data_IF_519883487764
#
_entry.id   IF_519883487764
#
_cell.length_a   1.000
_cell.length_b   1.000
_cell.length_c   1.000
_cell.angle_alpha   90.00
_cell.angle_beta   90.00
_cell.angle_gamma   90.00
#
_symmetry.space_group_name_H-M   'P 1'
#
loop_
_entity.id
_entity.type
_entity.pdbx_description
1 polymer ?
#
# COMPACT_ATOMS: atom_id res chain seq x y z
N UNK A 1 4.73 -7.92 20.37
CA UNK A 1 3.37 -8.57 19.79
C UNK A 1 3.60 -9.89 19.65
N UNK A 2 4.57 -10.69 19.04
CA UNK A 2 5.06 -11.59 19.10
C UNK A 2 4.48 -12.56 17.42
N UNK A 3 4.27 -11.16 16.67
CA UNK A 3 3.73 -11.71 15.44
C UNK A 3 5.40 -11.42 14.73
N UNK A 4 5.72 -12.39 13.20
CA UNK A 4 6.68 -12.51 12.87
C UNK A 4 6.49 -10.65 11.97
N UNK A 5 7.32 -10.14 11.67
CA UNK A 5 7.69 -9.59 10.35
C UNK A 5 7.54 -10.19 9.22
N UNK A 6 6.65 -10.11 8.64
CA UNK A 6 6.31 -10.72 7.06
C UNK A 6 7.15 -10.24 5.82
N UNK A 7 6.84 -8.91 5.93
CA UNK A 7 7.57 -7.82 4.75
C UNK A 7 7.71 -6.41 5.43
N UNK A 8 8.57 -6.25 4.35
CA UNK A 8 9.71 -4.99 4.64
C UNK A 8 10.16 -4.34 3.85
N UNK A 9 9.89 -2.83 3.62
CA UNK A 9 10.68 -2.16 2.21
C UNK A 9 9.86 -1.69 1.07
N UNK A 10 8.88 -2.26 0.90
CA UNK A 10 7.94 -2.62 -0.51
C UNK A 10 7.85 -0.91 -1.05
N UNK A 11 7.90 0.30 -0.32
CA UNK A 11 7.85 1.66 -0.46
C UNK A 11 8.66 2.48 -0.07
N UNK A 12 9.55 1.79 0.82
CA UNK A 12 10.92 2.69 1.63
C UNK A 12 11.66 1.17 1.67
N UNK A 13 13.30 1.48 1.07
CA UNK A 13 13.48 0.44 1.43
C UNK A 13 14.25 1.21 3.13
N UNK A 14 14.81 -0.17 3.49
CA UNK A 14 15.41 -0.34 5.14
C UNK A 14 16.47 0.41 4.76
N UNK A 15 16.78 1.80 5.64
CA UNK A 15 17.87 2.32 6.47
C UNK A 15 19.04 1.60 6.69
N UNK A 16 20.10 1.49 5.44
CA UNK A 16 21.59 1.13 6.09
C UNK A 16 21.66 0.56 7.58
N UNK A 17 21.31 1.63 8.57
CA UNK A 17 21.89 1.69 9.90
C UNK A 17 21.07 0.18 10.35
N UNK A 18 19.61 -0.26 10.21
CA UNK A 18 19.00 -1.01 10.49
C UNK A 18 19.01 -2.81 10.07
N UNK A 19 19.71 -2.70 9.01
CA UNK A 19 19.88 -3.74 8.05
C UNK A 19 20.09 -4.65 8.73
N UNK A 20 21.63 -4.81 9.99
CA UNK A 20 22.11 -5.87 10.88
C UNK A 20 20.59 -6.09 11.65
N UNK A 21 20.12 -5.02 12.16
CA UNK A 21 18.97 -5.19 12.97
C UNK A 21 17.68 -6.21 12.02
N UNK A 22 17.56 -5.97 11.22
CA UNK A 22 16.37 -6.61 10.53
C UNK A 22 16.56 -7.90 10.17
N UNK A 23 18.11 -8.66 9.88
CA UNK A 23 17.90 -9.26 9.76
C UNK A 23 18.15 -10.29 10.83
N UNK A 24 18.85 -10.05 11.66
CA UNK A 24 18.75 -10.69 13.10
C UNK A 24 17.46 -11.05 13.94
N UNK A 25 16.40 -9.76 13.82
CA UNK A 25 14.87 -10.10 14.06
C UNK A 25 14.16 -11.37 13.40
N UNK A 26 14.92 -11.54 12.41
CA UNK A 26 13.92 -12.71 11.48
C UNK A 26 12.96 -12.14 10.41
N UNK A 27 13.27 -10.46 10.00
CA UNK A 27 12.44 -10.49 9.09
C UNK A 27 12.28 -11.56 7.85
N UNK A 28 10.88 -12.21 7.64
CA UNK A 28 10.84 -13.50 6.97
C UNK A 28 11.15 -12.67 5.22
N UNK A 29 11.52 -11.82 5.00
CA UNK A 29 11.10 -11.08 3.13
C UNK A 29 11.74 -9.56 3.29
N UNK A 30 12.58 -8.93 2.85
CA UNK A 30 13.28 -7.76 2.74
C UNK A 30 13.21 -7.36 1.45
N UNK A 31 12.71 -6.01 1.34
CA UNK A 31 12.29 -5.65 -0.20
C UNK A 31 13.37 -4.97 -0.62
N UNK A 32 14.61 -4.92 -1.78
CA UNK A 32 15.12 -4.30 -2.58
C UNK A 32 14.80 -3.42 -3.65
N UNK A 33 15.66 -2.12 -3.62
CA UNK A 33 15.60 -1.15 -4.66
C UNK A 33 16.72 -1.01 -5.42
N UNK A 34 17.96 -1.69 -5.56
CA UNK A 34 19.24 -1.55 -5.91
C UNK A 34 20.46 -2.75 -5.32
N UNK A 35 21.69 -2.56 -5.84
CA UNK A 35 22.39 -3.93 -5.64
C UNK A 35 23.44 -4.06 -4.44
N UNK A 36 23.23 -2.23 -4.16
CA UNK A 36 24.32 -1.86 -2.76
C UNK A 36 23.55 -2.27 -1.53
N UNK A 37 22.36 -2.20 -2.04
CA UNK A 37 21.20 -2.94 -0.35
C UNK A 37 21.30 -4.34 -0.59
N UNK A 38 21.41 -5.05 -1.89
CA UNK A 38 21.84 -6.31 -1.55
C UNK A 38 22.82 -6.52 -1.06
N UNK A 39 23.93 -6.32 -1.46
CA UNK A 39 25.22 -6.03 -0.62
C UNK A 39 25.12 -5.70 0.97
N UNK A 40 24.48 -4.73 1.14
CA UNK A 40 24.38 -4.98 2.77
C UNK A 40 23.29 -6.04 3.73
N UNK A 41 22.47 -6.57 2.64
CA UNK A 41 21.54 -7.28 3.28
C UNK A 41 22.64 -8.46 3.34
N UNK A 42 22.75 -9.03 2.45
CA UNK A 42 23.87 -10.09 1.92
C UNK A 42 24.74 -10.29 3.70
N UNK A 43 25.71 -9.22 3.49
CA UNK A 43 26.66 -9.25 4.62
C UNK A 43 26.11 -9.11 5.96
N UNK A 44 24.62 -8.92 6.10
CA UNK A 44 24.12 -8.73 7.15
C UNK A 44 23.78 -10.30 7.34
N UNK A 45 23.07 -10.99 6.34
CA UNK A 45 22.62 -12.26 6.28
C UNK A 45 24.05 -13.48 6.71
N UNK A 46 25.41 -13.25 6.05
CA UNK A 46 26.18 -14.01 6.71
C UNK A 46 26.69 -13.78 8.05
N UNK A 47 26.61 -12.23 8.53
CA UNK A 47 26.90 -12.15 10.15
C UNK A 47 26.05 -12.78 10.76
N UNK A 48 24.45 -13.12 10.58
CA UNK A 48 24.18 -13.19 11.51
C UNK A 48 23.74 -14.71 11.06
N UNK A 49 24.13 -15.50 10.21
CA UNK A 49 24.42 -16.81 9.86
C UNK A 49 22.83 -17.45 9.57
N UNK A 50 22.54 -17.31 8.50
CA UNK A 50 21.49 -16.88 7.97
C UNK A 50 20.99 -16.68 7.01
N UNK A 51 19.92 -17.31 5.86
CA UNK A 51 19.59 -17.17 4.60
C UNK A 51 18.26 -16.22 4.87
N UNK A 52 18.25 -15.30 4.14
CA UNK A 52 17.86 -13.79 4.12
C UNK A 52 16.68 -13.94 2.70
N UNK A 53 15.75 -14.21 2.92
CA UNK A 53 14.81 -14.12 2.09
C UNK A 53 14.49 -12.60 1.28
N UNK A 54 14.54 -12.29 0.24
CA UNK A 54 14.58 -11.29 -0.79
C UNK A 54 13.28 -10.81 -2.16
N UNK A 55 13.35 -9.84 -1.89
CA UNK A 55 11.84 -9.67 -2.85
C UNK A 55 12.60 -7.91 -3.72
N UNK A 56 12.12 -8.44 -5.23
CA UNK A 56 12.72 -7.26 -5.68
C UNK A 56 11.71 -6.27 -6.28
N UNK A 57 11.93 -4.84 -6.14
CA UNK A 57 10.49 -3.91 -6.83
C UNK A 57 11.30 -3.53 -8.09
N UNK A 58 10.60 -3.91 -9.19
CA UNK A 58 10.59 -3.99 -10.39
C UNK A 58 9.67 -2.25 -11.08
N UNK A 59 9.99 -1.64 -12.32
CA UNK A 59 9.25 -1.17 -12.90
C UNK A 59 9.36 -1.14 -14.31
N UNK A 60 8.86 -0.49 -15.11
CA UNK A 60 9.38 -0.19 -16.73
C UNK A 60 8.75 1.27 -17.07
N UNK A 61 9.18 1.93 -18.15
CA UNK A 61 9.12 2.94 -18.20
C UNK A 61 7.64 3.78 -18.19
N UNK A 62 6.51 3.27 -18.99
CA UNK A 62 5.74 3.34 -19.02
C UNK A 62 4.60 2.90 -17.51
N UNK A 63 5.21 2.95 -16.82
CA UNK A 63 4.29 2.51 -14.96
C UNK A 63 4.19 4.13 -14.68
N UNK A 64 3.35 3.71 -13.87
CA UNK A 64 2.50 5.04 -13.28
C UNK A 64 3.61 4.83 -11.43
N UNK A 65 4.04 5.90 -11.53
CA UNK A 65 4.89 6.24 -10.31
C UNK A 65 4.83 7.74 -9.31
N UNK A 66 4.72 7.03 -8.01
CA UNK A 66 4.01 8.40 -7.41
C UNK A 66 5.34 9.24 -7.31
N UNK A 67 4.77 10.74 -7.31
CA UNK A 67 6.53 11.38 -7.14
C UNK A 67 7.33 11.44 -5.77
N UNK A 68 8.40 11.04 -5.39
CA UNK A 68 8.55 10.78 -4.27
C UNK A 68 9.12 9.09 -3.82
N UNK A 69 8.06 8.11 -5.07
CA UNK A 69 8.66 6.95 -4.51
C UNK A 69 9.10 6.16 -5.75
N UNK A 70 9.82 6.85 -6.61
CA UNK A 70 10.22 6.53 -7.93
C UNK A 70 11.62 5.75 -7.28
N UNK A 71 11.58 4.11 -7.25
CA UNK A 71 12.70 3.03 -6.91
C UNK A 71 12.08 2.06 -7.75
N UNK A 72 13.44 1.03 -7.85
CA UNK A 72 13.39 -0.66 -8.11
C UNK A 72 14.50 -0.85 -9.02
N UNK A 73 13.93 -1.79 -9.89
CA UNK A 73 15.09 -2.22 -10.91
C UNK A 73 14.16 -2.37 -12.37
N UNK A 74 15.17 -1.58 -13.43
CA UNK A 74 14.17 -1.77 -14.76
C UNK A 74 13.84 -3.30 -15.23
N UNK A 75 12.85 -3.58 -15.54
CA UNK A 75 12.77 -4.65 -15.97
C UNK A 75 13.60 -5.45 -17.47
N UNK A 76 13.97 -4.03 -18.25
CA UNK A 76 15.05 -4.54 -19.27
C UNK A 76 16.38 -5.04 -18.89
N UNK A 77 16.94 -4.78 -17.37
CA UNK A 77 18.15 -5.40 -16.92
C UNK A 77 17.68 -6.55 -15.91
N UNK A 78 16.64 -6.97 -15.54
CA UNK A 78 15.75 -7.84 -14.27
C UNK A 78 16.64 -9.22 -14.20
N UNK A 79 16.78 -10.03 -15.62
CA UNK A 79 17.35 -10.95 -15.46
C UNK A 79 18.93 -10.89 -15.62
N UNK A 80 19.70 -9.74 -15.69
CA UNK A 80 21.12 -10.10 -15.07
C UNK A 80 21.17 -9.21 -13.78
N UNK A 81 20.57 -8.47 -12.96
CA UNK A 81 20.16 -8.21 -11.64
C UNK A 81 19.97 -9.60 -10.46
N UNK A 82 18.88 -10.08 -11.22
CA UNK A 82 18.66 -11.38 -10.92
C UNK A 82 19.93 -12.76 -10.59
N UNK A 83 20.63 -12.24 -11.79
CA UNK A 83 21.85 -13.02 -11.81
C UNK A 83 22.86 -12.60 -10.73
N UNK A 84 23.17 -11.71 -10.57
CA UNK A 84 23.71 -10.81 -9.60
C UNK A 84 24.00 -11.31 -7.85
N UNK A 85 22.58 -11.15 -7.77
CA UNK A 85 21.73 -11.10 -6.57
C UNK A 85 22.21 -12.66 -5.81
N UNK A 86 21.74 -13.61 -6.58
CA UNK A 86 22.14 -14.86 -6.48
C UNK A 86 23.37 -15.54 -6.55
N UNK A 87 24.64 -14.94 -6.71
CA UNK A 87 25.69 -14.75 -6.39
C UNK A 87 26.12 -14.02 -4.69
N UNK A 88 25.41 -13.08 -4.41
CA UNK A 88 25.27 -13.05 -3.14
C UNK A 88 25.29 -13.63 -1.76
N UNK A 89 26.10 -14.42 -1.42
CA UNK A 89 26.07 -15.35 -0.08
C UNK A 89 25.01 -14.62 0.58
N UNK A 90 23.91 -15.86 1.31
CA UNK A 90 23.41 -15.54 2.56
C UNK A 90 21.66 -14.36 1.72
N UNK A 91 21.74 -14.53 0.50
CA UNK A 91 20.42 -13.96 0.15
C UNK A 91 19.50 -15.35 -0.71
N UNK A 92 18.24 -15.26 -0.37
CA UNK A 92 17.45 -16.27 -1.53
C UNK A 92 16.57 -15.18 -2.12
N UNK A 93 16.56 -14.90 -3.28
CA UNK A 93 15.17 -14.50 -4.32
C UNK A 93 14.21 -15.41 -3.81
N UNK A 94 13.16 -14.56 -3.42
CA UNK A 94 11.39 -15.19 -3.02
C UNK A 94 10.62 -14.52 -4.13
N UNK A 95 10.84 -12.94 -4.64
CA UNK A 95 9.65 -12.70 -5.22
C UNK A 95 9.97 -11.26 -5.68
N UNK A 96 8.80 -11.05 -6.60
CA UNK A 96 8.90 -9.51 -6.89
C UNK A 96 7.64 -8.75 -6.34
N UNK A 97 7.58 -7.27 -6.58
CA UNK A 97 6.75 -6.21 -5.96
C UNK A 97 6.55 -5.35 -6.40
N UNK A 98 5.48 -4.33 -7.00
CA UNK A 98 5.68 -3.03 -7.67
C UNK A 98 4.53 -2.18 -6.87
N UNK A 99 4.51 -1.33 -6.87
CA UNK A 99 3.47 -0.41 -6.44
C UNK A 99 3.64 1.16 -7.60
N UNK A 100 1.96 1.63 -7.09
CA UNK A 100 0.71 0.54 -7.14
C UNK A 100 0.26 -0.05 -7.89
N UNK A 101 -0.37 -1.49 -7.97
CA UNK A 101 -0.95 -2.32 -8.53
C UNK A 101 -2.02 -2.30 -8.72
N UNK A 102 -2.98 -1.58 -8.07
CA UNK A 102 -4.26 -0.94 -8.38
C UNK A 102 -4.85 0.36 -8.22
N UNK A 103 -5.76 0.67 -8.76
CA UNK A 103 -6.20 2.02 -8.30
C UNK A 103 -7.94 1.91 -8.16
N UNK A 104 -8.37 3.06 -7.52
CA UNK A 104 -9.49 3.31 -7.59
C UNK A 104 -9.72 3.96 -8.64
N UNK A 105 -10.76 3.71 -9.96
CA UNK A 105 -11.59 4.78 -10.96
C UNK A 105 -12.62 5.53 -10.52
N UNK A 106 -12.89 6.85 -10.14
CA UNK A 106 -14.12 7.34 -9.59
C UNK A 106 -14.87 7.38 -10.93
N UNK A 107 -14.66 7.21 -11.93
CA UNK A 107 -15.69 6.97 -13.53
C UNK A 107 -16.17 5.93 -13.21
N UNK A 108 -15.54 5.00 -12.93
CA UNK A 108 -16.48 3.64 -12.96
C UNK A 108 -16.70 3.26 -11.93
N UNK A 109 -16.48 3.41 -11.13
CA UNK A 109 -16.17 3.21 -9.45
C UNK A 109 -16.17 1.55 -8.90
N UNK A 110 -14.71 1.55 -9.67
CA UNK A 110 -14.48 0.35 -9.55
C UNK A 110 -12.60 0.46 -9.23
N UNK A 111 -12.34 -1.21 -8.82
CA UNK A 111 -10.87 -0.97 -8.26
C UNK A 111 -10.16 -1.67 -9.56
N UNK A 112 -9.38 -0.67 -10.46
CA UNK A 112 -8.41 -1.29 -11.59
C UNK A 112 -7.16 -1.78 -11.61
N UNK A 113 -6.67 -2.64 -12.41
CA UNK A 113 -5.46 -2.95 -12.42
C UNK A 113 -4.79 -1.75 -13.34
N UNK A 114 -3.43 -1.46 -13.12
CA UNK A 114 -2.88 -0.02 -13.36
C UNK A 114 -1.67 -0.89 -14.08
N UNK A 115 -1.15 -0.10 -15.27
CA UNK A 115 0.54 -0.72 -16.03
C UNK A 115 1.32 -1.43 -14.91
N UNK A 116 1.47 -1.23 -13.76
CA UNK A 116 2.17 -1.62 -12.76
C UNK A 116 2.15 -2.97 -13.14
N UNK A 117 0.91 -3.47 -12.43
CA UNK A 117 0.28 -4.81 -12.29
C UNK A 117 0.98 -5.92 -13.48
N UNK A 118 1.06 -5.17 -14.58
CA UNK A 118 0.84 -6.10 -15.87
C UNK A 118 2.70 -6.04 -15.88
N UNK A 119 3.67 -4.58 -15.32
CA UNK A 119 5.22 -5.28 -15.52
C UNK A 119 5.77 -5.98 -14.44
N UNK A 120 4.65 -6.32 -13.61
CA UNK A 120 4.85 -7.08 -12.29
C UNK A 120 4.83 -8.84 -12.82
N UNK A 121 3.59 -8.65 -13.65
CA UNK A 121 3.19 -10.12 -14.49
C UNK A 121 4.33 -10.84 -14.96
N UNK A 122 4.73 -9.26 -16.14
CA UNK A 122 5.76 -9.69 -17.36
C UNK A 122 7.46 -10.04 -16.73
N UNK A 123 7.49 -8.99 -15.09
CA UNK A 123 8.64 -9.32 -15.11
C UNK A 123 8.49 -10.74 -14.32
N UNK A 124 7.82 -11.24 -13.44
CA UNK A 124 7.78 -12.48 -13.39
C UNK A 124 8.02 -13.82 -14.62
N UNK A 125 7.06 -13.71 -15.32
CA UNK A 125 7.02 -14.23 -16.61
C UNK A 125 8.74 -14.60 -17.28
N UNK A 126 8.98 -13.43 -17.80
CA UNK A 126 10.99 -12.94 -17.78
C UNK A 126 11.49 -13.73 -17.09
N UNK A 127 11.34 -13.43 -15.76
CA UNK A 127 12.32 -14.74 -15.03
C UNK A 127 11.92 -16.26 -15.57
N UNK A 128 10.86 -16.85 -14.96
CA UNK A 128 10.75 -18.34 -15.05
C UNK A 128 11.08 -19.04 -16.64
N UNK A 129 10.83 -18.10 -17.79
CA UNK A 129 11.11 -18.42 -19.07
C UNK A 129 12.75 -18.31 -18.84
N UNK A 130 13.42 -17.50 -18.13
CA UNK A 130 15.07 -18.27 -17.58
C UNK A 130 15.27 -18.70 -16.55
N UNK A 131 14.42 -19.50 -16.75
CA UNK A 131 14.76 -21.07 -15.62
C UNK A 131 14.90 -20.32 -14.13
N UNK A 132 14.41 -19.08 -13.67
CA UNK A 132 14.60 -18.75 -12.40
C UNK A 132 12.78 -18.64 -11.59
N UNK A 133 12.87 -19.03 -11.00
CA UNK A 133 11.06 -19.46 -9.96
C UNK A 133 10.81 -18.47 -8.99
N UNK A 134 9.99 -17.68 -9.27
CA UNK A 134 9.32 -16.77 -8.49
C UNK A 134 8.30 -17.46 -7.79
N UNK A 135 8.61 -17.06 -5.94
CA UNK A 135 7.49 -17.92 -5.23
C UNK A 135 6.35 -16.53 -4.93
N UNK A 136 6.83 -15.74 -4.57
CA UNK A 136 5.94 -14.34 -4.09
C UNK A 136 5.80 -13.48 -4.99
N UNK A 137 4.60 -12.89 -5.58
CA UNK A 137 4.14 -12.19 -6.40
C UNK A 137 3.43 -10.78 -5.69
N UNK A 138 4.03 -9.98 -4.89
CA UNK A 138 2.97 -9.10 -4.33
C UNK A 138 2.66 -8.03 -5.13
N UNK A 139 1.70 -7.53 -4.93
CA UNK A 139 1.10 -6.57 -5.43
C UNK A 139 0.45 -5.74 -4.51
N UNK A 140 0.88 -4.24 -3.79
CA UNK A 140 0.00 -3.69 -2.48
C UNK A 140 -0.39 -2.64 -3.81
N UNK A 141 -1.12 -2.14 -3.07
CA UNK A 141 -2.64 -0.99 -3.12
C UNK A 141 -3.80 -1.58 -3.50
N UNK A 142 -4.93 -0.86 -3.19
CA UNK A 142 -6.23 -1.19 -2.82
C UNK A 142 -6.56 -2.14 -2.99
N UNK A 143 -5.82 -3.10 -1.92
CA UNK A 143 -6.13 -4.92 -1.16
C UNK A 143 -7.22 -4.65 -0.36
N UNK A 144 -8.38 -5.41 -1.11
CA UNK A 144 -9.42 -5.40 -0.44
C UNK A 144 -10.45 -6.28 -0.48
N UNK A 145 -11.08 -7.26 0.09
CA UNK A 145 -12.11 -8.13 -0.56
C UNK A 145 -12.55 -8.14 -2.02
N UNK A 146 -13.16 -7.41 -2.17
CA UNK A 146 -13.61 -6.87 -3.73
C UNK A 146 -12.42 -7.19 -4.69
N UNK A 147 -11.29 -6.85 -4.46
CA UNK A 147 -10.08 -6.92 -5.30
C UNK A 147 -8.98 -7.65 -5.28
N UNK A 148 -9.30 -8.88 -4.25
CA UNK A 148 -8.88 -10.01 -4.00
C UNK A 148 -9.00 -11.08 -5.26
N UNK A 149 -10.33 -11.28 -5.90
CA UNK A 149 -10.38 -12.01 -6.68
C UNK A 149 -9.58 -11.56 -8.35
N UNK A 150 -9.87 -10.31 -8.58
CA UNK A 150 -8.93 -10.16 -9.49
C UNK A 150 -7.25 -10.29 -9.42
N UNK A 151 -6.92 -9.81 -8.25
CA UNK A 151 -5.38 -10.21 -8.15
C UNK A 151 -5.24 -11.60 -8.61
N UNK A 152 -5.62 -12.63 -8.10
CA UNK A 152 -6.11 -13.65 -7.96
C UNK A 152 -5.63 -14.64 -9.62
N UNK A 153 -6.27 -13.78 -10.56
CA UNK A 153 -6.34 -13.92 -11.64
C UNK A 153 -4.97 -13.29 -12.67
N UNK A 154 -4.14 -12.70 -12.04
CA UNK A 154 -3.17 -12.45 -12.46
C UNK A 154 -1.85 -13.40 -12.16
N UNK A 155 -2.25 -14.02 -11.22
CA UNK A 155 -1.29 -15.15 -10.46
C UNK A 155 -0.66 -14.08 -9.33
N UNK A 156 -1.24 -13.25 -8.74
CA UNK A 156 -0.70 -12.59 -7.44
C UNK A 156 -1.00 -13.65 -5.97
N UNK A 157 0.00 -13.46 -5.09
CA UNK A 157 0.29 -14.47 -4.57
C UNK A 157 0.31 -13.57 -2.84
N UNK A 158 0.43 -12.60 -2.92
CA UNK A 158 0.62 -11.52 -1.76
C UNK A 158 -0.39 -10.13 -1.73
N UNK A 159 -0.74 -9.55 -1.06
CA UNK A 159 -1.28 -8.49 -1.44
C UNK A 159 -1.02 -8.00 0.28
N UNK A 160 -1.45 -6.27 0.34
CA UNK A 160 -0.94 -5.81 1.28
C UNK A 160 -2.65 -4.90 1.86
N UNK A 161 -3.39 -5.41 2.55
CA UNK A 161 -4.19 -4.48 2.64
C UNK A 161 -4.07 -3.33 4.25
N UNK A 162 -4.41 -2.50 3.29
CA UNK A 162 -4.22 -0.99 4.57
C UNK A 162 -5.58 -0.73 5.25
N UNK A 163 -5.90 0.09 4.36
CA UNK A 163 -7.23 0.94 4.13
C UNK A 163 -8.68 0.07 4.45
N UNK A 164 -8.41 -1.23 3.77
CA UNK A 164 -9.05 -2.40 3.70
C UNK A 164 -9.28 -2.70 5.06
N UNK A 165 -8.63 -2.39 6.72
CA UNK A 165 -8.49 -3.38 7.81
C UNK A 165 -9.22 -2.53 8.52
N UNK A 166 -9.12 -0.92 7.89
CA UNK A 166 -10.22 0.25 8.83
C UNK A 166 -11.53 0.64 8.01
N UNK A 167 -11.58 -0.29 6.96
CA UNK A 167 -13.16 -0.04 6.31
C UNK A 167 -12.97 1.34 5.38
N UNK A 168 -12.36 1.59 5.52
CA UNK A 168 -12.19 3.31 4.88
C UNK A 168 -11.36 2.91 3.20
N UNK A 169 -11.72 2.10 2.46
CA UNK A 169 -11.76 1.87 1.08
C UNK A 169 -12.83 2.89 0.38
N UNK A 170 -12.36 3.35 -0.76
CA UNK A 170 -13.20 4.21 -2.23
C UNK A 170 -14.46 3.28 -2.12
N UNK A 171 -14.15 1.90 -2.27
CA UNK A 171 -15.33 1.33 -2.35
C UNK A 171 -16.36 1.24 -1.83
N UNK A 172 -16.29 1.33 -0.11
CA UNK A 172 -16.94 1.16 0.98
C UNK A 172 -17.44 2.70 1.31
N UNK A 173 -17.83 3.57 0.24
CA UNK A 173 -19.07 4.68 1.13
C UNK A 173 -19.54 4.64 1.30
N UNK A 174 -20.48 3.08 1.17
CA UNK A 174 -22.30 3.62 1.42
C UNK A 174 -22.06 2.02 3.21
N UNK A 175 -20.78 1.70 3.01
CA UNK A 175 -20.77 0.59 3.55
C UNK A 175 -21.58 -0.76 4.13
N UNK A 176 -21.40 -0.71 2.33
CA UNK A 176 -22.15 -2.60 1.75
C UNK A 176 -20.79 -3.23 1.33
N UNK A 177 -19.79 -2.96 1.86
CA UNK A 177 -18.59 -4.21 1.13
C UNK A 177 -18.05 -4.82 2.43
N UNK A 178 -17.38 -6.10 2.60
CA UNK A 178 -17.00 -7.08 3.47
C UNK A 178 -16.52 -6.56 4.98
N UNK A 179 -15.78 -5.39 4.02
CA UNK A 179 -14.91 -4.92 5.20
C UNK A 179 -16.13 -3.74 6.09
N UNK A 180 -15.15 -3.78 7.63
CA UNK A 180 -16.15 -2.83 8.75
C UNK A 180 -15.22 -1.90 9.04
N UNK A 181 -16.35 -0.62 9.08
CA UNK A 181 -15.62 0.89 9.27
C UNK A 181 -15.24 0.77 10.69
N UNK A 182 -13.95 0.49 11.04
CA UNK A 182 -13.25 0.68 12.52
C UNK A 182 -12.51 1.84 12.89
N UNK A 183 -12.40 2.75 12.10
CA UNK A 183 -12.07 3.95 11.73
C UNK A 183 -13.16 5.67 11.88
N UNK A 184 -13.60 6.03 12.95
CA UNK A 184 -14.24 7.41 12.92
C UNK A 184 -13.58 8.80 13.45
N UNK A 185 -13.86 9.89 12.88
CA UNK A 185 -13.39 11.04 13.29
C UNK A 185 -14.43 11.92 14.46
N UNK A 186 -14.54 11.80 15.82
CA UNK A 186 -15.04 11.97 16.52
C UNK A 186 -15.06 13.80 16.26
N UNK A 187 -15.90 14.93 16.16
CA UNK A 187 -15.72 16.11 16.22
C UNK A 187 -17.40 16.31 17.10
N UNK A 188 -17.43 17.72 17.02
CA UNK A 188 -18.68 18.40 17.68
C UNK A 188 -18.78 19.64 16.22
N UNK A 189 -20.07 19.88 16.48
CA UNK A 189 -20.32 21.72 15.58
C UNK A 189 -20.05 22.42 16.13
N UNK A 190 -19.53 23.20 15.94
CA UNK A 190 -18.45 24.80 16.62
C UNK A 190 -19.72 25.82 16.11
N UNK A 191 -20.05 26.06 14.85
CA UNK A 191 -21.12 27.28 14.75
C UNK A 191 -22.03 26.65 13.27
N UNK A 192 -22.77 27.70 12.87
CA UNK A 192 -24.05 27.95 11.72
C UNK A 192 -23.32 28.85 10.71
N UNK A 193 -23.36 28.75 9.35
CA UNK A 193 -22.70 30.12 8.72
C UNK A 193 -23.36 29.65 7.27
N UNK A 194 -24.12 30.37 6.95
CA UNK A 194 -24.73 30.52 5.43
C UNK A 194 -25.58 29.28 5.66
N UNK A 195 -26.26 28.54 6.00
CA UNK A 195 -26.85 27.42 6.08
C UNK A 195 -26.16 25.76 6.30
N UNK A 196 -24.94 26.38 6.37
CA UNK A 196 -24.14 25.03 6.92
C UNK A 196 -24.06 24.62 8.12
N UNK A 197 -23.72 24.05 8.84
CA UNK A 197 -22.91 23.66 10.19
C UNK A 197 -21.73 22.81 10.04
N UNK A 198 -20.68 23.67 10.66
CA UNK A 198 -19.34 23.79 10.52
C UNK A 198 -19.21 22.88 11.89
N UNK A 199 -18.21 21.50 12.03
CA UNK A 199 -17.47 20.99 12.89
C UNK A 199 -15.96 21.21 12.60
N UNK A 200 -15.17 20.93 14.10
CA UNK A 200 -14.00 21.04 13.58
C UNK A 200 -13.62 20.00 13.05
N UNK A 201 -11.75 20.28 12.28
CA UNK A 201 -11.32 19.53 11.00
C UNK A 201 -10.37 18.87 12.47
N UNK A 202 -9.39 19.97 12.91
CA UNK A 202 -8.93 19.20 13.65
C UNK A 202 -7.63 18.68 13.43
N UNK A 203 -7.29 19.28 12.46
CA UNK A 203 -6.20 18.69 11.29
C UNK A 203 -6.17 17.18 10.88
N UNK A 204 -7.51 16.91 10.59
CA UNK A 204 -8.25 16.10 9.96
C UNK A 204 -7.29 15.90 8.20
N UNK A 205 -6.96 15.23 8.02
CA UNK A 205 -5.73 14.73 7.36
C UNK A 205 -6.85 14.53 5.75
N UNK A 206 -6.89 15.20 4.76
CA UNK A 206 -7.15 15.87 3.26
C UNK A 206 -7.05 14.06 2.67
N UNK A 207 -6.41 13.21 2.51
CA UNK A 207 -6.15 11.84 2.03
C UNK A 207 -7.35 11.37 2.86
N UNK A 208 -7.94 11.30 4.08
CA UNK A 208 -9.25 10.92 4.69
C UNK A 208 -10.36 10.68 3.88
N UNK A 209 -10.84 11.86 2.90
CA UNK A 209 -11.60 12.22 2.53
C UNK A 209 -12.91 11.65 2.33
N UNK A 210 -13.40 11.85 3.95
CA UNK A 210 -14.54 11.77 4.58
C UNK A 210 -15.70 12.51 4.21
N UNK A 211 -16.51 11.58 3.47
CA UNK A 211 -17.49 12.34 2.51
C UNK A 211 -19.15 11.75 3.51
N UNK A 212 -19.04 11.31 4.53
CA UNK A 212 -20.31 10.57 5.18
C UNK A 212 -20.10 11.41 6.94
N UNK A 213 -21.10 11.87 7.48
CA UNK A 213 -20.87 12.07 8.80
C UNK A 213 -22.41 11.46 9.73
N UNK A 214 -22.20 11.19 10.97
CA UNK A 214 -23.18 10.86 11.90
C UNK A 214 -23.67 11.71 12.80
N UNK A 215 -24.96 13.04 12.80
CA UNK A 215 -25.09 13.45 13.62
C UNK A 215 -25.64 13.07 14.42
N UNK A 216 -25.07 13.62 16.03
CA UNK A 216 -25.76 13.54 16.94
C UNK A 216 -26.66 14.05 17.60
N UNK A 217 -27.73 14.58 18.18
CA UNK A 217 -28.14 16.27 18.94
C UNK A 217 -29.32 15.42 20.00
N UNK A 218 -29.40 16.28 20.54
CA UNK A 218 -29.91 15.69 22.20
C UNK A 218 -31.47 15.80 21.97
N UNK A 219 -32.02 15.37 20.90
CA UNK A 219 -33.86 15.65 20.30
C UNK A 219 -33.85 14.16 19.65
N UNK A 220 -32.79 13.67 19.37
CA UNK A 220 -32.91 12.26 18.63
C UNK A 220 -32.19 11.24 19.38
N UNK A 221 -32.96 10.13 19.55
CA UNK A 221 -32.19 8.87 20.18
C UNK A 221 -31.56 8.35 19.39
N UNK A 222 -31.61 8.08 17.64
CA UNK A 222 -30.47 8.17 16.49
C UNK A 222 -29.81 8.63 15.78
N UNK A 223 -28.67 8.76 15.61
CA UNK A 223 -27.77 9.68 14.65
C UNK A 223 -28.76 9.45 13.41
N UNK A 224 -28.56 11.01 12.56
CA UNK A 224 -29.12 11.69 11.70
C UNK A 224 -27.70 11.44 10.53
N UNK A 225 -27.98 10.76 9.30
CA UNK A 225 -27.15 10.53 8.67
C UNK A 225 -26.92 12.07 8.04
N UNK A 226 -25.53 12.41 7.56
CA UNK A 226 -25.14 13.71 6.60
C UNK A 226 -24.03 13.48 5.66
N UNK A 227 -23.94 14.56 5.27
CA UNK A 227 -22.47 14.59 3.58
C UNK A 227 -21.94 15.72 4.55
N UNK A 228 -20.61 15.41 4.50
CA UNK A 228 -19.74 16.70 4.31
C UNK A 228 -19.75 16.82 3.05
N UNK A 229 -19.23 18.15 2.76
CA UNK A 229 -19.36 19.15 1.80
C UNK A 229 -17.75 19.18 1.22
N UNK A 230 -17.80 18.89 -0.30
CA UNK A 230 -16.11 18.82 -0.58
C UNK A 230 -15.18 19.91 0.14
N UNK A 231 -14.17 20.28 0.05
CA UNK A 231 -13.42 21.03 0.67
C UNK A 231 -12.27 21.55 -0.11
N UNK A 232 -11.81 22.66 -1.29
CA UNK A 232 -10.74 22.55 -2.00
C UNK A 232 -9.36 22.50 -1.56
N UNK A 233 -8.45 22.11 -2.27
CA UNK A 233 -6.69 21.19 -1.73
C UNK A 233 -6.69 22.49 -0.94
N UNK A 234 -6.82 23.61 -1.57
CA UNK A 234 -6.08 24.59 -0.83
C UNK A 234 -6.12 25.24 0.64
N UNK A 235 -7.58 24.68 1.39
CA UNK A 235 -8.13 25.36 1.79
C UNK A 235 -7.34 24.49 3.18
N UNK A 236 -7.43 25.06 4.51
CA UNK A 236 -7.20 24.47 5.83
C UNK A 236 -7.74 23.98 6.75
N UNK A 237 -8.12 22.45 6.98
CA UNK A 237 -9.18 21.89 7.56
C UNK A 237 -9.36 21.96 8.97
N UNK A 238 -9.44 23.53 9.12
CA UNK A 238 -9.79 24.00 10.40
C UNK A 238 -11.52 23.60 10.90
N UNK A 239 -12.17 23.76 9.86
CA UNK A 239 -13.79 23.21 10.16
C UNK A 239 -14.20 22.46 8.96
N UNK A 240 -14.86 21.19 9.06
CA UNK A 240 -15.31 20.51 7.86
C UNK A 240 -16.84 20.82 7.78
N UNK A 241 -17.71 21.59 6.78
CA UNK A 241 -18.77 21.77 6.70
C UNK A 241 -19.85 20.50 6.46
N UNK A 242 -20.85 20.41 7.18
CA UNK A 242 -21.42 19.57 7.12
C UNK A 242 -22.70 19.77 6.49
N UNK A 243 -23.30 18.98 5.49
CA UNK A 243 -24.30 19.72 4.87
C UNK A 243 -25.42 19.44 5.72
N UNK A 244 -26.45 20.21 5.69
CA UNK A 244 -28.02 19.98 6.49
C UNK A 244 -28.86 19.23 6.26
#
# INVERSE_FOLDING_TARGET
AGLPVAHQGHLVQIPSRLVNEAVAQGTEVITLFSLEKAREVSAAAVKAGCEQNVMLKVYDKDDFLYPGQESGFPLMYLTDVVNEIRRLPGLRLSGLTHFPCLLWDENSAQTMPTPNLHTLVNARRQLVEAGIAIEQLNAPSASSCSSLPLLAEYGVTHAEPGHALTGTIPSNQKGDQPERIAMLWLSEISHNFRGDSYCYGGGYYRRGHAQNALVFTPENDAPIAAKLKPVDDSSIDYYLPVAG
#
